data_IF_671882767407
#
_entry.id   IF_671882767407
#
_cell.length_a   1.000
_cell.length_b   1.000
_cell.length_c   1.000
_cell.angle_alpha   90.00
_cell.angle_beta   90.00
_cell.angle_gamma   90.00
#
_symmetry.space_group_name_H-M   'P 1'
#
loop_
_entity.id
_entity.type
_entity.pdbx_description
1 polymer ?
#
# COMPACT_ATOMS: atom_id res chain seq x y z
N UNK A 1 27.48 17.72 19.94
CA UNK A 1 26.75 18.32 18.82
C UNK A 1 25.71 19.01 20.04
N UNK A 2 25.22 20.20 20.27
CA UNK A 2 24.28 21.37 20.87
C UNK A 2 23.51 21.45 19.49
N UNK A 3 22.28 21.57 20.13
CA UNK A 3 21.03 21.32 19.30
C UNK A 3 20.23 22.76 19.88
N UNK A 4 20.21 23.59 18.96
CA UNK A 4 19.22 24.95 18.92
C UNK A 4 17.39 24.91 17.96
N UNK A 5 16.41 25.48 18.70
CA UNK A 5 15.70 25.77 17.57
C UNK A 5 15.24 26.39 17.30
N UNK A 6 15.26 27.06 15.95
CA UNK A 6 14.65 28.31 15.30
C UNK A 6 13.46 27.98 14.02
N UNK A 7 13.00 28.89 13.59
CA UNK A 7 11.95 28.76 12.77
C UNK A 7 11.92 29.84 11.43
N UNK A 8 12.23 29.44 10.25
CA UNK A 8 12.43 30.74 9.00
C UNK A 8 11.44 30.55 8.76
N UNK A 9 11.23 31.96 7.94
CA UNK A 9 9.84 31.67 7.06
C UNK A 9 9.96 31.47 5.65
N UNK A 10 9.47 30.73 4.80
CA UNK A 10 9.72 30.21 3.42
C UNK A 10 10.30 31.64 2.49
N UNK A 11 9.90 32.56 2.94
CA UNK A 11 10.48 34.40 2.34
C UNK A 11 12.08 34.33 2.70
N UNK A 12 12.08 33.92 3.77
CA UNK A 12 13.40 34.46 4.60
C UNK A 12 14.70 33.15 4.01
N UNK A 13 13.57 32.40 4.04
CA UNK A 13 14.58 30.97 2.97
C UNK A 13 15.17 31.57 1.77
N UNK A 14 14.33 31.69 0.96
CA UNK A 14 14.67 32.58 -0.69
C UNK A 14 15.27 33.44 -0.70
N UNK A 15 15.02 34.36 0.23
CA UNK A 15 15.59 35.90 0.18
C UNK A 15 17.11 36.25 0.74
N UNK A 16 17.27 35.15 1.95
CA UNK A 16 18.55 35.18 1.94
C UNK A 16 19.86 34.06 1.06
N UNK A 17 19.37 34.34 -0.29
CA UNK A 17 20.25 33.65 -0.88
C UNK A 17 21.69 33.66 -1.26
N UNK A 18 22.05 32.67 -0.62
CA UNK A 18 23.34 31.86 -1.45
C UNK A 18 25.04 31.92 -0.84
N UNK A 19 25.35 32.80 -0.02
CA UNK A 19 26.87 32.28 0.02
C UNK A 19 26.54 31.35 1.04
N UNK A 20 25.33 30.95 1.66
CA UNK A 20 25.28 29.90 3.40
C UNK A 20 24.86 28.91 3.16
N UNK A 21 24.36 27.96 1.96
CA UNK A 21 23.63 26.46 2.90
C UNK A 21 24.17 25.81 1.47
N UNK A 22 25.03 24.98 2.36
CA UNK A 22 25.79 24.00 1.72
C UNK A 22 25.41 22.66 1.92
N UNK A 23 25.40 21.39 0.86
CA UNK A 23 24.82 20.28 0.89
C UNK A 23 25.98 19.36 0.63
N UNK A 24 26.35 18.35 2.10
CA UNK A 24 27.24 17.58 2.48
C UNK A 24 27.22 16.28 1.17
N UNK A 25 28.28 16.09 0.68
CA UNK A 25 28.85 15.22 -0.61
C UNK A 25 27.71 13.65 -0.46
N UNK A 26 27.86 12.90 1.47
CA UNK A 26 27.19 11.91 1.75
C UNK A 26 25.70 11.85 1.68
N UNK A 27 24.83 13.39 1.09
CA UNK A 27 23.35 13.23 0.74
C UNK A 27 23.03 13.11 -0.17
N UNK A 28 22.20 12.14 -0.50
CA UNK A 28 20.89 11.82 -1.65
C UNK A 28 21.29 12.78 -2.56
N UNK A 29 21.41 12.79 -3.94
CA UNK A 29 21.09 13.95 -5.08
C UNK A 29 19.91 14.31 -4.99
N UNK A 30 20.21 15.84 -5.82
CA UNK A 30 19.15 16.87 -5.31
C UNK A 30 17.45 16.24 -5.86
N UNK A 31 18.12 15.50 -7.21
CA UNK A 31 16.58 15.17 -8.14
C UNK A 31 15.56 13.96 -7.98
N UNK A 32 15.88 13.24 -6.50
CA UNK A 32 15.49 12.15 -6.14
C UNK A 32 14.26 12.33 -5.83
N UNK A 33 13.32 13.24 -5.39
CA UNK A 33 12.06 13.50 -5.51
C UNK A 33 11.51 13.82 -7.51
N UNK A 34 10.62 13.45 -7.57
CA UNK A 34 10.00 13.36 -8.51
C UNK A 34 8.99 14.72 -8.48
N UNK A 35 8.51 15.05 -9.88
CA UNK A 35 7.19 15.99 -9.57
C UNK A 35 6.01 15.72 -8.89
N UNK A 36 5.88 14.67 -8.73
CA UNK A 36 4.22 14.77 -8.07
C UNK A 36 4.80 14.56 -6.57
N UNK A 37 5.84 14.13 -5.80
CA UNK A 37 6.43 14.38 -4.59
C UNK A 37 6.55 15.77 -4.51
N UNK A 38 7.40 16.68 -5.47
CA UNK A 38 7.35 17.88 -4.99
C UNK A 38 5.77 18.77 -4.85
N UNK A 39 5.57 18.63 -5.85
CA UNK A 39 4.15 19.47 -5.87
C UNK A 39 3.08 19.14 -4.40
N UNK A 40 3.55 18.12 -3.72
CA UNK A 40 2.57 17.26 -2.63
C UNK A 40 3.36 18.36 -1.46
N UNK A 41 4.62 18.84 -1.27
CA UNK A 41 4.78 19.53 -0.46
C UNK A 41 4.24 20.72 -0.43
N UNK A 42 4.13 21.48 -1.75
CA UNK A 42 3.64 22.51 -1.89
C UNK A 42 1.97 22.33 -1.34
N UNK A 43 1.38 21.84 -1.66
CA UNK A 43 0.25 21.40 -1.46
C UNK A 43 0.08 21.58 0.07
N UNK A 44 0.80 20.64 0.85
CA UNK A 44 1.24 20.76 2.02
C UNK A 44 1.37 22.24 2.99
N UNK A 45 2.65 22.79 2.24
CA UNK A 45 2.54 24.43 2.81
C UNK A 45 1.13 25.22 2.68
N UNK A 46 0.58 25.02 1.68
CA UNK A 46 -0.86 25.83 0.79
C UNK A 46 -1.40 25.67 2.27
N UNK A 47 -1.84 24.18 2.73
CA UNK A 47 -2.90 23.81 3.71
C UNK A 47 -2.34 24.10 5.15
N UNK A 48 -0.67 24.59 5.11
CA UNK A 48 -0.60 25.06 6.66
C UNK A 48 -0.38 23.72 7.61
N UNK A 49 -0.12 22.83 6.87
CA UNK A 49 0.79 21.52 7.48
C UNK A 49 1.57 21.48 8.00
N UNK A 50 2.07 20.61 9.07
CA UNK A 50 3.24 20.29 9.52
C UNK A 50 4.25 19.63 8.80
N UNK A 51 5.25 20.07 8.49
CA UNK A 51 6.54 19.33 7.66
C UNK A 51 7.80 19.24 8.69
N UNK A 52 8.45 17.77 8.31
CA UNK A 52 9.27 17.41 8.90
C UNK A 52 10.63 18.68 9.16
N UNK A 53 11.18 18.63 9.94
CA UNK A 53 11.93 19.93 10.43
C UNK A 53 13.11 19.67 9.36
N UNK A 54 13.87 21.13 8.57
CA UNK A 54 15.37 20.78 8.09
C UNK A 54 16.24 20.98 9.22
N UNK A 55 17.24 19.93 8.86
CA UNK A 55 18.25 20.06 10.00
C UNK A 55 19.71 20.57 9.16
N UNK A 56 20.02 21.73 9.90
CA UNK A 56 20.90 22.47 9.48
C UNK A 56 22.66 22.24 10.22
N UNK A 57 23.40 21.97 9.96
CA UNK A 57 24.44 22.36 10.82
C UNK A 57 25.55 23.67 10.73
N UNK A 58 25.44 24.52 11.30
CA UNK A 58 26.08 25.57 11.53
C UNK A 58 27.17 25.71 11.45
N UNK A 59 28.32 25.87 10.60
CA UNK A 59 29.25 25.95 10.21
C UNK A 59 30.06 27.58 10.87
N UNK A 60 29.70 28.48 10.70
CA UNK A 60 29.89 29.59 11.60
C UNK A 60 28.65 30.48 11.46
N UNK A 61 28.78 31.95 11.82
CA UNK A 61 27.76 32.74 12.44
C UNK A 61 26.60 32.88 10.73
N UNK A 62 26.98 32.58 9.55
CA UNK A 62 26.44 32.56 8.29
C UNK A 62 26.55 31.47 7.66
N UNK A 63 27.45 30.84 7.76
CA UNK A 63 27.23 29.09 6.89
C UNK A 63 26.70 27.79 7.75
N UNK A 64 25.56 27.07 6.50
CA UNK A 64 25.16 25.96 7.28
C UNK A 64 25.34 24.96 6.36
N UNK A 65 25.00 24.09 6.65
CA UNK A 65 24.99 22.90 5.85
C UNK A 65 23.33 21.75 6.25
N UNK A 66 23.07 21.62 4.94
CA UNK A 66 21.89 20.81 5.12
C UNK A 66 22.22 19.43 5.35
N UNK A 67 21.78 19.11 6.97
CA UNK A 67 22.03 17.66 7.15
C UNK A 67 21.39 16.76 6.33
N UNK A 68 19.75 16.69 6.93
CA UNK A 68 18.41 16.57 6.28
C UNK A 68 17.58 17.85 6.02
N UNK A 69 16.46 17.10 5.20
CA UNK A 69 15.92 18.72 4.24
C UNK A 69 16.28 18.53 2.85
N UNK A 70 17.66 18.45 2.69
CA UNK A 70 17.86 18.82 1.22
C UNK A 70 16.44 19.15 0.17
N UNK A 71 15.89 17.88 -0.23
CA UNK A 71 14.79 17.64 -1.15
C UNK A 71 13.89 18.62 -0.38
N UNK A 72 13.52 18.94 0.28
CA UNK A 72 12.26 19.86 0.73
C UNK A 72 12.63 21.30 0.11
N UNK A 73 13.84 21.66 0.34
CA UNK A 73 14.73 23.03 -0.06
C UNK A 73 14.64 23.28 -1.31
N UNK A 74 14.89 21.83 -1.82
CA UNK A 74 14.87 21.90 -3.61
C UNK A 74 13.92 22.04 -4.09
N UNK A 75 12.71 22.01 -3.11
CA UNK A 75 11.38 21.42 -4.00
C UNK A 75 10.76 23.35 -3.98
N UNK A 76 10.96 23.59 -2.74
CA UNK A 76 10.37 25.10 -2.59
C UNK A 76 11.22 25.98 -3.65
N UNK A 77 12.65 25.83 -3.75
CA UNK A 77 13.44 26.08 -4.19
C UNK A 77 13.05 26.72 -6.03
N UNK A 78 12.17 25.22 -6.39
CA UNK A 78 12.05 24.73 -7.75
C UNK A 78 10.90 25.82 -8.15
N UNK A 79 10.16 25.63 -6.96
CA UNK A 79 8.22 25.85 -7.19
C UNK A 79 8.43 27.47 -7.61
N UNK A 80 9.25 28.26 -6.44
CA UNK A 80 9.49 29.87 -6.79
C UNK A 80 10.52 30.26 -7.91
N UNK A 81 11.20 28.77 -8.50
CA UNK A 81 11.76 29.40 -9.89
C UNK A 81 13.49 29.54 -9.43
N UNK A 82 14.13 29.31 -8.50
CA UNK A 82 15.05 29.84 -7.76
C UNK A 82 16.09 29.19 -7.89
N UNK A 83 15.87 27.90 -8.15
CA UNK A 83 16.58 26.93 -8.09
C UNK A 83 17.77 26.91 -9.14
N UNK A 84 19.14 27.13 -9.02
CA UNK A 84 20.04 27.25 -10.20
C UNK A 84 21.30 25.80 -10.20
N UNK A 85 20.58 25.01 -9.93
CA UNK A 85 21.54 23.58 -10.02
C UNK A 85 21.69 23.23 -11.18
N UNK A 86 22.38 24.03 -12.20
CA UNK A 86 23.31 23.49 -13.16
C UNK A 86 22.72 22.82 -14.60
N UNK A 87 21.40 23.57 -14.96
CA UNK A 87 20.42 22.89 -15.76
C UNK A 87 20.18 21.16 -15.68
N UNK A 88 20.16 20.90 -14.37
CA UNK A 88 19.65 19.23 -14.06
C UNK A 88 18.21 19.17 -13.73
N UNK A 89 17.66 20.10 -13.03
CA UNK A 89 16.42 20.05 -12.49
C UNK A 89 15.54 20.92 -13.53
N UNK A 90 14.74 19.29 -13.87
CA UNK A 90 13.86 19.58 -15.17
C UNK A 90 12.54 20.04 -14.60
N UNK A 91 12.43 20.77 -13.55
CA UNK A 91 11.30 20.74 -12.98
C UNK A 91 11.10 21.85 -12.07
N UNK A 92 11.59 23.14 -12.53
CA UNK A 92 12.19 24.34 -12.03
C UNK A 92 10.92 25.54 -12.26
N UNK A 93 10.07 25.91 -12.13
CA UNK A 93 9.25 26.29 -11.95
C UNK A 93 7.58 25.75 -12.24
N UNK A 94 7.60 24.35 -11.62
CA UNK A 94 6.37 23.87 -11.52
C UNK A 94 5.25 24.10 -11.75
N UNK A 95 4.47 23.72 -12.10
CA UNK A 95 2.95 23.61 -11.30
C UNK A 95 2.38 22.73 -10.07
N UNK A 96 1.56 23.98 -9.66
CA UNK A 96 1.42 23.36 -8.44
C UNK A 96 -0.09 21.62 -9.07
N UNK A 97 0.03 21.01 -8.16
CA UNK A 97 -1.15 20.24 -8.40
C UNK A 97 -1.72 19.78 -6.70
N UNK A 98 -2.46 20.02 -6.71
CA UNK A 98 -4.13 19.84 -6.35
C UNK A 98 -4.37 18.41 -6.04
N UNK A 99 -3.73 17.38 -5.14
CA UNK A 99 -4.33 15.83 -5.14
C UNK A 99 -4.40 15.57 -3.46
N UNK A 100 -5.56 15.48 -2.99
CA UNK A 100 -5.41 15.41 -1.66
C UNK A 100 -5.45 13.89 -1.60
N UNK A 101 -5.23 12.90 -0.25
CA UNK A 101 -5.50 11.91 -0.73
C UNK A 101 -6.81 10.85 0.42
N UNK A 102 -7.43 11.49 1.19
CA UNK A 102 -8.13 11.29 2.00
C UNK A 102 -9.47 11.90 1.70
N UNK A 103 -9.91 13.07 0.99
CA UNK A 103 -11.12 13.21 0.19
C UNK A 103 -11.23 14.00 -0.87
N UNK A 104 -12.21 14.17 -1.45
CA UNK A 104 -12.12 15.03 -2.87
C UNK A 104 -12.02 16.36 -2.60
N UNK A 105 -11.12 17.60 -2.69
CA UNK A 105 -11.31 19.29 -2.62
C UNK A 105 -12.54 19.64 -3.46
N UNK A 106 -13.46 19.39 -2.79
CA UNK A 106 -14.59 20.33 -3.53
C UNK A 106 -15.10 21.69 -3.58
N UNK A 107 -14.19 22.32 -2.18
CA UNK A 107 -14.23 23.55 -1.99
C UNK A 107 -13.42 24.47 -2.89
N UNK A 108 -14.26 25.50 -2.81
CA UNK A 108 -13.85 26.43 -3.62
C UNK A 108 -13.38 27.35 -3.01
N UNK A 109 -11.71 27.52 -2.77
CA UNK A 109 -10.87 28.11 -3.50
C UNK A 109 -9.53 27.53 -4.26
N UNK A 110 -9.90 26.09 -3.39
CA UNK A 110 -8.43 24.92 -3.80
C UNK A 110 -8.64 24.86 -4.90
N UNK A 111 -9.44 24.23 -5.74
CA UNK A 111 -9.58 23.60 -6.68
C UNK A 111 -8.98 24.90 -8.25
N UNK A 112 -9.36 26.28 -7.71
CA UNK A 112 -8.58 27.00 -8.29
C UNK A 112 -7.23 27.20 -9.07
N UNK A 113 -6.68 26.54 -7.48
CA UNK A 113 -5.44 27.12 -7.66
C UNK A 113 -4.64 25.46 -8.28
N UNK A 114 -5.18 25.12 -8.70
CA UNK A 114 -5.12 23.75 -9.66
C UNK A 114 -3.77 24.25 -10.87
N UNK A 115 -2.57 24.08 -11.14
CA UNK A 115 -2.02 24.01 -12.35
C UNK A 115 -1.27 25.71 -12.35
N UNK A 116 -1.73 26.66 -11.28
CA UNK A 116 -0.97 27.62 -10.72
C UNK A 116 0.59 27.61 -10.62
N UNK A 117 1.24 28.39 -10.97
CA UNK A 117 2.65 28.24 -10.74
C UNK A 117 2.78 29.62 -9.61
N UNK A 118 4.21 30.04 -8.59
CA UNK A 118 4.71 30.89 -7.93
C UNK A 118 4.55 32.11 -8.42
N UNK A 119 5.08 32.47 -9.78
CA UNK A 119 4.95 33.64 -10.75
C UNK A 119 2.98 34.16 -10.64
N UNK A 120 2.35 32.79 -11.02
CA UNK A 120 0.63 33.25 -11.04
C UNK A 120 0.09 33.72 -9.88
N UNK A 121 0.46 33.60 -8.75
CA UNK A 121 0.43 33.69 -7.58
C UNK A 121 1.01 35.03 -7.02
N UNK A 122 2.44 35.36 -7.32
CA UNK A 122 2.78 36.84 -7.27
C UNK A 122 1.94 38.05 -8.00
N UNK A 123 1.67 37.59 -8.82
CA UNK A 123 1.16 38.50 -9.52
C UNK A 123 -0.31 39.44 -9.44
N UNK A 124 -0.12 40.51 -9.18
CA UNK A 124 -0.75 41.68 -8.57
C UNK A 124 -2.31 41.61 -9.36
N UNK A 125 -2.15 41.45 -10.59
CA UNK A 125 -3.52 41.48 -11.32
C UNK A 125 -4.44 40.30 -10.63
N UNK A 126 -3.68 39.08 -10.54
CA UNK A 126 -4.31 37.67 -10.25
C UNK A 126 -4.61 38.08 -8.73
N UNK A 127 -4.32 38.28 -8.18
CA UNK A 127 -4.33 38.63 -6.21
C UNK A 127 -5.27 39.91 -5.95
N UNK A 128 -5.65 40.94 -7.42
CA UNK A 128 -6.73 41.63 -6.96
C UNK A 128 -8.12 41.15 -7.61
N UNK A 129 -8.18 40.53 -8.87
CA UNK A 129 -8.99 39.73 -9.56
C UNK A 129 -9.63 38.34 -8.64
N UNK A 130 -8.58 37.55 -8.01
CA UNK A 130 -8.70 36.46 -7.21
C UNK A 130 -7.91 36.70 -5.90
N UNK A 131 -8.98 36.78 -4.91
CA UNK A 131 -9.00 36.59 -3.46
C UNK A 131 -7.66 35.63 -2.67
N UNK A 132 -8.10 34.33 -3.58
CA UNK A 132 -7.42 33.22 -3.40
C UNK A 132 -5.91 33.20 -3.65
N UNK A 133 -5.52 33.96 -4.80
CA UNK A 133 -4.06 33.98 -5.46
C UNK A 133 -3.66 34.46 -3.93
N UNK A 134 -3.77 35.42 -3.30
CA UNK A 134 -3.30 36.23 -2.74
C UNK A 134 -2.93 35.31 -0.90
N UNK A 135 -4.28 34.60 -1.12
CA UNK A 135 -4.00 34.15 0.38
C UNK A 135 -3.42 32.70 0.04
N UNK A 136 -2.79 31.98 -0.87
CA UNK A 136 -1.61 30.93 -1.33
C UNK A 136 -0.42 32.03 -1.10
N UNK A 137 0.01 33.09 -1.52
CA UNK A 137 1.13 33.78 -1.55
C UNK A 137 1.59 33.93 -0.65
N UNK A 138 0.55 34.87 0.15
CA UNK A 138 0.49 34.60 1.35
C UNK A 138 1.02 33.72 2.42
N UNK A 139 0.14 32.17 2.57
CA UNK A 139 -0.26 31.87 3.31
C UNK A 139 1.64 30.89 2.85
N UNK A 140 1.94 30.75 1.35
CA UNK A 140 3.60 29.91 1.08
C UNK A 140 4.52 31.06 1.76
N UNK A 141 4.47 32.35 1.51
CA UNK A 141 5.83 32.85 1.93
C UNK A 141 6.11 32.96 3.55
N UNK A 142 4.87 33.33 4.36
CA UNK A 142 5.06 33.12 5.65
C UNK A 142 4.73 32.12 5.80
N UNK A 143 4.55 30.68 6.02
CA UNK A 143 5.09 29.37 5.88
C UNK A 143 6.33 29.48 6.69
N UNK A 144 5.93 28.49 8.27
CA UNK A 144 7.50 28.65 9.31
C UNK A 144 7.93 27.32 9.06
N UNK A 145 8.75 26.86 8.46
CA UNK A 145 9.60 26.11 8.78
C UNK A 145 10.16 25.68 9.84
N UNK A 146 10.24 25.15 10.76
CA UNK A 146 11.03 24.23 12.05
C UNK A 146 12.31 23.88 11.47
N UNK A 147 13.40 24.40 11.72
CA UNK A 147 14.76 24.48 11.80
C UNK A 147 15.31 23.82 12.84
N UNK A 148 15.99 22.97 12.96
CA UNK A 148 16.79 22.15 14.10
C UNK A 148 18.10 22.49 13.58
N UNK A 149 19.04 23.47 14.10
CA UNK A 149 20.51 24.39 14.12
C UNK A 149 21.22 22.77 14.96
N UNK A 150 22.33 21.99 14.32
CA UNK A 150 22.98 21.55 14.98
C UNK A 150 24.60 22.33 14.90
N UNK A 151 25.34 22.67 16.15
CA UNK A 151 26.67 23.02 16.22
C UNK A 151 27.96 21.95 16.88
N UNK A 152 28.41 22.40 16.70
CA UNK A 152 29.53 21.29 17.50
C UNK A 152 31.00 21.97 18.25
N UNK A 153 30.87 21.97 19.58
CA UNK A 153 31.86 23.04 20.57
C UNK A 153 33.29 22.43 20.31
N UNK A 154 33.64 21.11 19.57
CA UNK A 154 34.81 20.62 18.73
C UNK A 154 35.34 21.14 17.75
N UNK A 155 36.72 21.36 18.26
CA UNK A 155 37.23 21.76 16.89
C UNK A 155 37.79 20.32 15.93
N UNK A 156 37.77 19.28 16.36
CA UNK A 156 37.84 18.11 15.43
C UNK A 156 37.07 17.77 14.12
N UNK A 157 37.14 18.17 13.29
CA UNK A 157 36.39 18.31 11.84
C UNK A 157 35.72 17.05 11.84
N UNK A 158 37.13 15.89 11.55
CA UNK A 158 36.89 14.27 11.10
C UNK A 158 35.82 13.97 12.41
N UNK A 159 35.63 14.03 13.72
CA UNK A 159 34.56 13.64 14.33
C UNK A 159 33.35 14.51 13.96
N UNK A 160 33.38 15.30 14.36
CA UNK A 160 32.01 16.32 13.53
C UNK A 160 31.41 15.76 12.25
N UNK A 161 32.40 15.61 10.99
CA UNK A 161 31.99 14.50 10.04
C UNK A 161 31.27 13.33 10.00
N UNK A 162 31.85 12.32 10.88
CA UNK A 162 31.37 11.06 11.73
C UNK A 162 29.99 11.16 12.29
N UNK A 163 29.30 12.25 13.33
CA UNK A 163 28.61 12.13 14.04
C UNK A 163 27.12 12.80 12.88
N UNK A 164 27.54 13.79 12.19
CA UNK A 164 26.84 14.31 11.45
C UNK A 164 26.20 13.22 9.70
N UNK A 165 27.24 12.26 9.96
CA UNK A 165 26.92 11.31 8.95
C UNK A 165 26.10 10.05 10.08
N UNK A 166 26.46 9.59 10.85
CA UNK A 166 25.81 8.90 11.79
C UNK A 166 24.60 9.47 11.90
N UNK A 167 24.18 11.04 11.94
CA UNK A 167 22.75 11.21 12.46
C UNK A 167 21.85 11.29 11.23
N UNK A 168 22.61 11.70 9.93
CA UNK A 168 21.87 11.44 8.90
C UNK A 168 21.29 10.32 8.27
N UNK A 169 22.13 9.52 8.82
CA UNK A 169 21.43 7.97 8.60
C UNK A 169 20.41 7.38 9.34
N UNK A 170 20.46 7.67 10.76
CA UNK A 170 19.99 7.57 12.03
C UNK A 170 18.23 8.38 11.70
N UNK A 171 18.38 9.46 11.26
CA UNK A 171 17.35 10.51 10.36
C UNK A 171 16.36 9.78 9.45
N UNK A 172 17.20 8.70 8.61
CA UNK A 172 16.77 8.47 7.39
C UNK A 172 16.17 6.36 7.47
N UNK A 173 16.40 5.97 8.68
CA UNK A 173 15.84 4.86 9.22
C UNK A 173 14.57 4.25 9.16
N UNK A 174 14.02 5.50 9.51
CA UNK A 174 12.37 5.85 9.78
C UNK A 174 11.61 5.40 8.67
N UNK A 175 10.60 4.17 8.67
CA UNK A 175 9.86 3.32 7.64
C UNK A 175 8.83 4.02 7.24
N UNK A 176 8.75 4.61 5.98
CA UNK A 176 7.06 4.90 5.78
C UNK A 176 6.37 4.14 5.59
N UNK A 177 5.16 4.95 5.89
CA UNK A 177 3.82 4.04 5.61
C UNK A 177 3.58 3.02 5.00
N UNK A 178 3.11 2.01 5.44
CA UNK A 178 2.75 1.08 4.32
C UNK A 178 1.65 1.27 3.96
N UNK A 179 1.15 0.24 2.57
CA UNK A 179 -0.41 0.66 2.24
C UNK A 179 -1.54 0.25 3.56
N UNK A 180 -1.42 -0.77 4.38
CA UNK A 180 -2.81 -0.30 5.22
C UNK A 180 -2.84 0.43 6.76
N UNK A 181 -1.42 0.93 6.71
CA UNK A 181 -1.27 2.01 7.76
C UNK A 181 -1.64 2.98 7.29
N UNK A 182 -1.70 3.30 6.18
CA UNK A 182 -2.28 4.57 4.96
C UNK A 182 -3.67 4.62 4.98
N UNK A 183 -4.44 3.03 4.55
CA UNK A 183 -5.88 2.80 4.72
C UNK A 183 -6.66 3.30 6.00
N UNK A 184 -5.67 2.67 6.90
CA UNK A 184 -6.36 2.99 8.27
C UNK A 184 -6.50 4.35 8.70
N UNK A 185 -5.64 5.57 7.93
CA UNK A 185 -5.79 6.81 8.27
C UNK A 185 -7.26 7.55 7.01
N UNK A 186 -7.86 6.71 6.36
CA UNK A 186 -8.65 6.90 5.60
C UNK A 186 -10.04 7.72 6.53
N UNK A 187 -10.84 8.35 5.84
CA UNK A 187 -12.42 8.58 6.47
C UNK A 187 -13.45 7.75 6.04
N UNK A 188 -14.08 7.50 6.51
CA UNK A 188 -15.76 7.32 5.12
C UNK A 188 -16.10 5.92 5.72
N UNK A 189 -17.05 5.47 5.34
CA UNK A 189 -18.43 4.09 5.36
C UNK A 189 -17.24 2.83 5.33
N UNK A 190 -16.64 3.25 3.63
CA UNK A 190 -15.88 2.27 4.21
C UNK A 190 -14.32 1.83 4.93
N UNK A 191 -14.16 2.59 5.17
CA UNK A 191 -12.84 2.57 6.34
C UNK A 191 -13.51 1.85 7.65
N UNK A 192 -14.67 2.59 7.64
CA UNK A 192 -14.69 2.09 9.08
C UNK A 192 -15.66 0.57 9.28
N UNK A 193 -16.45 0.26 7.80
CA UNK A 193 -16.61 -1.58 7.40
C UNK A 193 -15.54 -2.12 7.35
N UNK A 194 -14.39 -1.89 6.91
CA UNK A 194 -13.09 -2.51 7.16
C UNK A 194 -12.02 -2.69 8.40
N UNK A 195 -11.73 -1.03 8.91
CA UNK A 195 -11.44 -1.34 10.26
C UNK A 195 -12.61 -1.53 11.46
N UNK A 196 -13.48 -0.93 11.71
CA UNK A 196 -14.68 -1.43 12.52
C UNK A 196 -15.05 -2.35 12.58
N UNK A 197 -16.21 -2.87 11.49
CA UNK A 197 -16.96 -3.87 11.57
C UNK A 197 -16.05 -5.18 11.68
N UNK A 198 -15.26 -5.19 10.65
CA UNK A 198 -14.32 -6.58 10.55
C UNK A 198 -13.54 -6.41 11.63
N UNK A 199 -12.97 -5.66 12.45
CA UNK A 199 -11.68 -5.63 12.98
C UNK A 199 -11.80 -4.84 14.32
N UNK A 200 -13.38 -3.82 14.74
CA UNK A 200 -13.25 -3.08 16.28
C UNK A 200 -14.10 -3.64 16.95
N UNK A 201 -13.86 -3.70 18.38
CA UNK A 201 -14.11 -4.28 19.46
C UNK A 201 -15.56 -3.29 20.05
N UNK A 202 -16.82 -4.08 20.21
CA UNK A 202 -17.56 -3.22 21.21
C UNK A 202 -16.98 -3.46 22.88
N UNK A 203 -17.53 -2.19 23.55
CA UNK A 203 -16.66 -2.52 25.27
C UNK A 203 -18.14 -3.38 25.78
N UNK A 204 -17.76 -4.36 26.57
CA UNK A 204 -18.34 -5.36 27.30
C UNK A 204 -18.14 -6.46 26.60
N UNK A 205 -17.65 -7.43 25.69
CA UNK A 205 -17.66 -8.55 25.07
C UNK A 205 -15.94 -9.06 24.64
N UNK A 206 -15.96 -9.98 25.09
CA UNK A 206 -14.61 -10.77 24.72
C UNK A 206 -13.92 -10.70 23.44
N UNK A 207 -13.19 -9.63 22.54
CA UNK A 207 -12.25 -9.40 21.67
C UNK A 207 -12.92 -10.43 20.56
N UNK A 208 -13.59 -10.59 19.52
CA UNK A 208 -13.18 -10.73 18.18
C UNK A 208 -13.32 -10.31 17.09
N UNK A 209 -11.79 -9.98 16.50
CA UNK A 209 -11.50 -10.13 15.05
C UNK A 209 -12.94 -10.83 14.07
N UNK A 210 -13.04 -10.68 13.22
CA UNK A 210 -13.90 -11.67 12.35
C UNK A 210 -13.26 -12.87 12.14
N UNK A 211 -14.20 -14.19 12.92
CA UNK A 211 -13.00 -15.67 12.79
C UNK A 211 -12.48 -15.99 11.41
N UNK A 212 -12.68 -15.51 10.08
CA UNK A 212 -12.29 -15.48 9.24
C UNK A 212 -10.70 -15.36 9.08
N UNK A 213 -10.62 -13.63 9.52
CA UNK A 213 -9.11 -13.41 9.64
C UNK A 213 -8.66 -13.46 10.90
N UNK A 214 -8.88 -14.21 11.76
CA UNK A 214 -8.38 -14.92 13.06
C UNK A 214 -7.83 -16.19 12.85
N UNK A 215 -8.39 -16.91 11.80
CA UNK A 215 -7.71 -18.19 11.54
C UNK A 215 -6.68 -18.25 10.46
N UNK A 216 -7.22 -17.14 9.61
CA UNK A 216 -5.82 -17.25 8.68
C UNK A 216 -4.10 -16.50 9.42
N UNK A 217 -3.80 -17.30 8.70
CA UNK A 217 -1.72 -17.12 9.50
C UNK A 217 -0.98 -16.09 8.27
N UNK A 218 -1.81 -15.05 8.12
CA UNK A 218 -1.53 -14.09 7.96
C UNK A 218 -0.95 -12.99 8.96
N UNK A 219 0.35 -12.39 9.18
CA UNK A 219 0.62 -11.40 10.50
C UNK A 219 -0.14 -10.71 10.70
N UNK A 220 -0.49 -10.29 11.91
CA UNK A 220 -1.43 -8.54 11.96
C UNK A 220 0.00 -7.43 12.12
N UNK A 221 1.09 -7.36 12.04
CA UNK A 221 2.24 -6.43 11.92
C UNK A 221 1.54 -5.26 10.85
N UNK A 222 1.53 -4.25 11.05
CA UNK A 222 1.07 -2.77 10.16
C UNK A 222 0.23 -3.27 8.96
N UNK A 223 -1.20 -3.54 10.12
CA UNK A 223 -2.90 -3.55 9.15
C UNK A 223 -2.53 -4.55 8.03
N UNK A 224 -1.86 -5.59 7.86
CA UNK A 224 -2.21 -7.20 6.96
C UNK A 224 -3.27 -7.69 6.43
N UNK A 225 -3.73 -7.88 7.24
CA UNK A 225 -4.97 -8.58 7.45
C UNK A 225 -6.25 -7.37 6.90
N UNK A 226 -6.17 -5.99 7.52
CA UNK A 226 -7.09 -4.95 7.32
C UNK A 226 -6.90 -5.13 5.22
N UNK A 227 -5.61 -4.36 5.03
CA UNK A 227 -5.45 -4.83 3.55
C UNK A 227 -5.67 -5.51 2.50
N UNK A 228 -5.57 -7.14 3.43
CA UNK A 228 -6.25 -8.14 2.65
C UNK A 228 -8.08 -8.15 2.54
N UNK A 229 -8.48 -7.75 3.48
CA UNK A 229 -10.01 -7.59 3.34
C UNK A 229 -10.55 -6.23 2.54
N UNK A 230 -10.02 -5.15 2.59
CA UNK A 230 -10.01 -4.15 1.59
C UNK A 230 -9.80 -4.13 0.62
N UNK A 231 -8.78 -5.37 0.16
CA UNK A 231 -8.59 -6.22 -1.47
C UNK A 231 -9.55 -7.02 -1.97
N UNK A 232 -10.14 -7.73 -0.49
CA UNK A 232 -11.60 -8.08 -0.44
C UNK A 232 -13.03 -7.57 -0.69
N UNK A 233 -13.00 -6.48 -0.26
CA UNK A 233 -13.87 -5.47 -0.95
C UNK A 233 -13.86 -5.14 -2.08
N UNK A 234 -13.04 -4.41 -2.77
CA UNK A 234 -12.66 -3.51 -4.01
C UNK A 234 -13.02 -5.18 -4.63
N UNK A 235 -12.39 -6.22 -4.95
CA UNK A 235 -13.23 -6.85 -6.20
C UNK A 235 -14.49 -7.88 -5.87
N UNK A 236 -14.59 -7.96 -4.65
CA UNK A 236 -16.13 -8.26 -4.36
C UNK A 236 -16.85 -7.06 -4.84
N UNK A 237 -16.49 -6.19 -4.88
CA UNK A 237 -17.74 -4.72 -5.13
C UNK A 237 -17.77 -4.68 -7.03
N UNK A 238 -16.53 -4.74 -7.56
CA UNK A 238 -16.17 -5.08 -8.95
C UNK A 238 -16.38 -6.42 -9.48
N UNK A 239 -16.72 -7.49 -8.81
CA UNK A 239 -17.28 -8.50 -9.37
C UNK A 239 -18.77 -8.46 -9.18
N UNK A 240 -19.38 -7.63 -8.42
CA UNK A 240 -20.56 -7.65 -8.23
C UNK A 240 -21.63 -6.40 -9.22
N UNK A 241 -20.71 -5.29 -9.88
CA UNK A 241 -21.15 -4.15 -10.48
C UNK A 241 -20.66 -4.41 -11.67
N UNK A 242 -21.27 -4.13 -13.09
CA UNK A 242 -20.95 -4.10 -14.46
C UNK A 242 -19.56 -3.53 -14.73
N UNK A 243 -18.79 -4.10 -15.21
CA UNK A 243 -18.46 -5.02 -16.05
C UNK A 243 -18.16 -6.49 -15.93
N UNK A 244 -18.41 -6.71 -14.18
CA UNK A 244 -18.53 -8.04 -13.38
C UNK A 244 -16.70 -8.48 -13.67
N UNK A 245 -15.99 -7.62 -13.53
CA UNK A 245 -14.48 -7.78 -13.79
C UNK A 245 -13.61 -7.57 -12.94
N UNK A 246 -12.31 -8.03 -12.55
CA UNK A 246 -11.65 -8.01 -11.03
C UNK A 246 -10.74 -6.63 -10.95
N UNK A 247 -10.78 -5.63 -10.25
CA UNK A 247 -10.06 -4.77 -10.37
C UNK A 247 -8.35 -4.57 -9.89
N UNK A 248 -8.01 -3.53 -10.42
CA UNK A 248 -6.08 -3.71 -9.64
C UNK A 248 -6.61 -3.25 -8.76
N UNK A 249 -6.13 -3.37 -7.35
CA UNK A 249 -5.99 -3.86 -6.07
C UNK A 249 -4.96 -3.27 -5.34
N UNK A 250 -3.78 -2.31 -5.86
CA UNK A 250 -2.47 -1.65 -5.23
C UNK A 250 -3.03 -0.64 -4.03
N UNK A 251 -1.96 0.30 -3.42
CA UNK A 251 -2.82 1.26 -2.46
C UNK A 251 -3.37 2.35 -3.34
N UNK A 252 -2.91 2.90 -4.68
CA UNK A 252 -3.87 4.07 -5.10
C UNK A 252 -5.06 3.33 -5.06
N UNK A 253 -5.24 2.34 -5.59
CA UNK A 253 -6.54 1.83 -6.22
C UNK A 253 -7.54 1.50 -5.22
N UNK A 254 -7.05 1.48 -3.65
CA UNK A 254 -7.70 0.84 -2.73
C UNK A 254 -7.97 2.41 -1.79
N UNK A 255 -6.77 3.55 -2.61
CA UNK A 255 -7.52 4.69 -1.92
C UNK A 255 -8.73 5.50 -2.90
N UNK A 256 -8.76 5.31 -4.07
CA UNK A 256 -9.83 6.01 -4.66
C UNK A 256 -10.91 4.83 -4.30
N UNK A 257 -11.02 3.99 -3.89
CA UNK A 257 -12.09 3.05 -3.67
C UNK A 257 -12.77 3.60 -2.49
N UNK A 258 -11.95 3.72 -1.21
CA UNK A 258 -12.12 4.48 -0.56
C UNK A 258 -12.90 6.02 0.09
N UNK A 259 -12.42 6.29 -0.53
CA UNK A 259 -12.75 7.94 -1.25
C UNK A 259 -14.15 8.21 -2.06
N UNK A 260 -14.34 7.30 -2.85
CA UNK A 260 -15.83 6.68 -3.39
C UNK A 260 -16.57 6.46 -2.76
N UNK A 261 -16.17 5.52 -1.25
CA UNK A 261 -17.04 4.72 -1.04
C UNK A 261 -17.08 5.88 0.84
N UNK A 262 -16.84 7.05 0.61
CA UNK A 262 -17.01 8.01 1.91
C UNK A 262 -18.71 7.59 2.32
N UNK A 263 -19.87 8.06 1.72
CA UNK A 263 -20.40 7.44 2.26
C UNK A 263 -21.30 6.42 1.28
N UNK A 264 -22.23 5.10 2.09
CA UNK A 264 -22.47 4.18 1.44
C UNK A 264 -24.17 4.80 0.56
N UNK A 265 -24.53 4.19 -0.39
CA UNK A 265 -25.31 3.60 -0.67
C UNK A 265 -26.62 2.30 -0.28
N UNK A 266 -27.39 2.01 -0.91
CA UNK A 266 -28.57 0.64 -0.33
C UNK A 266 -27.32 -0.82 -1.32
N UNK A 267 -27.09 -0.24 -2.32
CA UNK A 267 -26.43 -1.40 -2.74
C UNK A 267 -25.12 -1.13 -1.95
N UNK A 268 -24.20 -0.25 -1.77
CA UNK A 268 -23.04 -0.36 -1.18
C UNK A 268 -22.93 -1.70 0.22
N UNK A 269 -24.15 -0.82 1.04
CA UNK A 269 -24.43 -1.64 2.59
C UNK A 269 -25.30 -3.17 1.72
N UNK A 270 -25.53 -3.22 0.81
CA UNK A 270 -25.92 -4.84 0.64
C UNK A 270 -25.04 -5.76 0.41
N UNK A 271 -23.77 -4.84 -0.72
CA UNK A 271 -22.50 -5.81 -0.51
C UNK A 271 -21.92 -5.98 0.47
N UNK A 272 -21.38 -5.03 1.48
CA UNK A 272 -21.17 -5.15 2.64
C UNK A 272 -21.66 -6.02 3.86
N UNK A 273 -22.94 -6.04 3.45
CA UNK A 273 -23.98 -7.57 4.52
C UNK A 273 -23.20 -8.81 3.86
N UNK A 274 -23.04 -9.04 2.38
CA UNK A 274 -23.27 -9.95 1.49
C UNK A 274 -21.65 -10.49 2.02
N UNK A 275 -20.16 -9.65 1.89
CA UNK A 275 -19.23 -9.92 2.21
C UNK A 275 -19.48 -10.77 3.56
N UNK A 276 -19.68 -9.90 4.41
CA UNK A 276 -19.80 -10.61 6.03
C UNK A 276 -20.43 -11.83 6.07
N UNK A 277 -21.55 -12.40 5.04
CA UNK A 277 -22.43 -13.37 5.59
C UNK A 277 -21.41 -14.55 4.41
N UNK A 278 -20.98 -14.21 3.42
CA UNK A 278 -19.96 -14.65 2.65
C UNK A 278 -18.86 -15.31 3.73
N UNK A 279 -18.29 -14.46 4.33
CA UNK A 279 -17.24 -14.63 5.23
C UNK A 279 -17.63 -15.52 6.36
N UNK A 280 -18.52 -15.59 6.63
CA UNK A 280 -19.25 -16.78 7.87
C UNK A 280 -19.48 -17.77 7.13
N UNK A 281 -20.00 -18.31 6.09
CA UNK A 281 -20.34 -19.11 5.56
C UNK A 281 -19.25 -20.07 4.97
N UNK A 282 -17.61 -18.91 4.68
CA UNK A 282 -16.30 -19.89 4.52
C UNK A 282 -16.07 -20.37 6.10
N UNK A 283 -15.80 -19.33 7.15
CA UNK A 283 -15.64 -20.08 8.62
C UNK A 283 -16.31 -21.30 8.97
N UNK A 284 -17.67 -21.64 8.69
CA UNK A 284 -18.30 -22.20 9.14
C UNK A 284 -17.96 -23.47 8.18
N UNK A 285 -17.49 -23.54 6.67
CA UNK A 285 -17.20 -24.67 6.19
C UNK A 285 -15.98 -24.89 5.92
N UNK A 286 -14.92 -23.92 6.20
CA UNK A 286 -13.61 -24.72 5.52
C UNK A 286 -12.78 -24.41 6.66
N UNK A 287 -13.16 -23.89 8.34
CA UNK A 287 -12.28 -24.38 9.79
C UNK A 287 -10.70 -24.86 9.57
N UNK A 288 -10.43 -25.50 9.82
CA UNK A 288 -8.77 -26.07 9.89
C UNK A 288 -7.76 -25.57 8.41
N UNK A 289 -8.82 -25.69 7.19
CA UNK A 289 -8.48 -25.16 5.80
C UNK A 289 -7.82 -23.67 6.02
N UNK A 290 -8.39 -22.97 6.86
CA UNK A 290 -7.98 -21.47 6.94
C UNK A 290 -6.59 -21.13 7.08
N UNK A 291 -6.30 -22.05 8.23
CA UNK A 291 -5.38 -22.15 9.37
C UNK A 291 -3.94 -22.34 8.54
N UNK A 292 -3.86 -22.78 6.98
CA UNK A 292 -3.17 -23.47 5.89
C UNK A 292 -2.51 -21.77 5.07
N UNK A 293 -3.82 -20.81 5.28
CA UNK A 293 -4.04 -19.56 4.21
C UNK A 293 -2.53 -18.60 5.24
N UNK A 294 -1.51 -18.53 4.66
CA UNK A 294 -0.46 -17.69 4.79
C UNK A 294 -0.14 -16.92 3.98
N UNK A 295 -0.28 -16.65 2.94
CA UNK A 295 -0.46 -15.68 1.83
C UNK A 295 -1.47 -14.91 1.68
N UNK A 296 -1.11 -13.74 1.68
CA UNK A 296 -2.51 -12.48 1.29
C UNK A 296 -3.39 -12.46 -0.37
N UNK A 297 -2.73 -12.61 -0.92
CA UNK A 297 -2.93 -13.45 -2.81
C UNK A 297 -3.81 -14.44 -2.38
N UNK A 298 -3.70 -15.45 -1.91
CA UNK A 298 -4.35 -16.84 -1.92
C UNK A 298 -5.63 -16.44 -1.22
N UNK A 299 -5.89 -15.74 0.22
CA UNK A 299 -6.68 -14.94 1.10
C UNK A 299 -7.87 -14.57 -0.01
N UNK A 300 -7.44 -13.51 -0.93
CA UNK A 300 -8.30 -12.98 -1.65
C UNK A 300 -8.94 -14.04 -2.68
N UNK A 301 -8.16 -14.91 -3.31
CA UNK A 301 -8.64 -15.71 -4.34
C UNK A 301 -9.51 -16.62 -3.49
N UNK A 302 -9.03 -17.26 -2.40
CA UNK A 302 -9.98 -17.88 -1.85
C UNK A 302 -11.56 -17.44 -1.89
N UNK A 303 -11.60 -16.25 -1.14
CA UNK A 303 -12.70 -15.69 -0.71
C UNK A 303 -13.71 -15.37 -2.24
N UNK A 304 -13.31 -14.86 -3.33
CA UNK A 304 -13.27 -14.55 -4.72
C UNK A 304 -14.13 -15.40 -5.07
N UNK A 305 -13.02 -16.57 -5.03
CA UNK A 305 -13.70 -18.02 -5.34
C UNK A 305 -14.96 -18.54 -5.26
N UNK A 306 -15.31 -18.44 -3.68
CA UNK A 306 -16.04 -19.13 -2.96
C UNK A 306 -17.20 -17.90 -3.36
N UNK A 307 -17.32 -16.96 -3.22
CA UNK A 307 -18.19 -15.67 -3.19
C UNK A 307 -18.77 -16.04 -4.85
N UNK A 308 -17.96 -15.77 -5.86
CA UNK A 308 -18.23 -16.18 -7.55
C UNK A 308 -19.43 -17.67 -7.30
N UNK A 309 -18.85 -18.58 -6.69
CA UNK A 309 -19.40 -19.96 -6.94
C UNK A 309 -20.55 -20.24 -5.89
N UNK A 310 -21.01 -19.51 -4.91
CA UNK A 310 -21.88 -19.57 -4.05
C UNK A 310 -22.96 -18.52 -4.44
N UNK A 311 -22.91 -17.22 -5.31
CA UNK A 311 -24.01 -16.22 -5.63
C UNK A 311 -24.71 -17.16 -7.01
N UNK A 312 -26.19 -16.69 -6.65
CA UNK A 312 -27.15 -16.35 -7.61
C UNK A 312 -27.45 -15.36 -7.89
N UNK A 313 -27.28 -15.30 -9.48
CA UNK A 313 -27.50 -13.95 -10.41
C UNK A 313 -28.84 -13.96 -10.47
N UNK A 314 -29.71 -14.76 -10.27
CA UNK A 314 -31.09 -14.85 -11.01
C UNK A 314 -31.57 -14.04 -9.32
N UNK A 315 -31.39 -14.66 -8.44
CA UNK A 315 -31.85 -14.24 -7.18
C UNK A 315 -31.08 -12.74 -6.72
N UNK A 316 -29.85 -12.44 -7.20
CA UNK A 316 -28.86 -12.00 -6.98
C UNK A 316 -28.54 -11.75 -5.28
N UNK A 317 -28.23 -13.05 -4.67
CA UNK A 317 -28.06 -13.29 -3.47
C UNK A 317 -27.09 -14.28 -3.51
N UNK A 318 -26.54 -14.29 -2.17
CA UNK A 318 -26.14 -15.80 -1.55
C UNK A 318 -26.95 -16.66 -1.67
N UNK A 319 -26.35 -17.88 -2.12
CA UNK A 319 -27.19 -19.40 -1.27
C UNK A 319 -26.39 -20.28 -0.38
N UNK A 320 -26.99 -20.04 0.21
CA UNK A 320 -26.39 -20.88 1.42
C UNK A 320 -26.38 -22.42 1.17
N UNK A 321 -27.49 -22.73 0.26
CA UNK A 321 -27.17 -24.66 -0.20
C UNK A 321 -26.03 -24.48 -0.92
N UNK A 322 -26.64 -23.87 -1.82
CA UNK A 322 -24.99 -24.17 -2.85
C UNK A 322 -24.11 -24.53 -2.04
N UNK A 323 -23.66 -23.47 -1.42
CA UNK A 323 -22.13 -23.06 -0.20
C UNK A 323 -22.40 -24.95 0.34
N UNK A 324 -23.34 -24.90 0.86
CA UNK A 324 -23.17 -26.66 1.43
C UNK A 324 -22.83 -27.92 0.58
N UNK A 325 -23.14 -27.97 -0.59
CA UNK A 325 -22.71 -28.59 -1.40
C UNK A 325 -21.04 -28.76 -1.96
N UNK A 326 -20.79 -27.56 -2.66
CA UNK A 326 -19.58 -27.29 -3.34
C UNK A 326 -18.37 -27.27 -1.85
N UNK A 327 -18.60 -26.47 -1.08
CA UNK A 327 -17.58 -25.97 -0.09
C UNK A 327 -17.15 -27.06 0.55
N UNK A 328 -17.42 -28.34 1.05
CA UNK A 328 -16.94 -29.53 1.64
C UNK A 328 -16.05 -30.27 0.71
N UNK A 329 -15.90 -30.10 -0.83
CA UNK A 329 -14.68 -30.25 -1.22
C UNK A 329 -14.16 -29.88 -1.93
N UNK A 330 -14.77 -28.15 -1.69
CA UNK A 330 -13.72 -27.27 -2.11
C UNK A 330 -12.29 -27.09 -0.98
N UNK A 331 -12.90 -27.87 0.22
CA UNK A 331 -12.38 -27.45 1.76
C UNK A 331 -11.39 -28.38 1.46
N UNK A 332 -11.36 -30.06 0.80
CA UNK A 332 -10.36 -30.65 0.77
C UNK A 332 -9.64 -30.30 -0.73
N UNK A 333 -10.13 -30.21 -2.00
CA UNK A 333 -8.96 -29.78 -2.89
C UNK A 333 -8.54 -28.31 -1.74
N UNK A 334 -8.70 -27.60 -1.51
CA UNK A 334 -7.54 -26.31 -0.56
C UNK A 334 -6.34 -26.89 -0.06
N UNK A 335 -6.99 -27.77 0.44
CA UNK A 335 -6.10 -28.53 1.54
C UNK A 335 -4.83 -29.52 0.62
N UNK A 336 -5.44 -30.16 0.12
CA UNK A 336 -4.00 -30.81 -1.08
C UNK A 336 -3.78 -30.00 -1.94
N UNK A 337 -4.41 -28.72 -2.35
CA UNK A 337 -3.70 -27.93 -3.84
C UNK A 337 -2.54 -26.95 -2.67
N UNK A 338 -2.59 -26.38 -1.83
CA UNK A 338 -1.55 -26.17 -1.02
C UNK A 338 -0.73 -26.64 -0.58
N UNK A 339 -0.81 -28.01 0.01
CA UNK A 339 -0.18 -28.88 0.29
C UNK A 339 1.05 -29.64 -1.22
N UNK A 340 0.11 -29.40 -2.42
CA UNK A 340 1.01 -29.84 -3.60
C UNK A 340 2.03 -29.00 -4.05
N UNK A 341 1.28 -27.05 -3.75
CA UNK A 341 2.26 -26.06 -4.03
C UNK A 341 3.75 -25.99 -3.20
N UNK A 342 3.18 -26.26 -1.63
CA UNK A 342 4.60 -26.96 -0.82
C UNK A 342 5.51 -27.88 -1.30
N UNK A 343 4.74 -28.83 -1.67
CA UNK A 343 5.78 -30.21 -2.02
C UNK A 343 6.60 -29.61 -3.07
N UNK A 344 5.74 -29.23 -4.44
CA UNK A 344 6.41 -28.82 -5.39
C UNK A 344 7.58 -27.41 -5.38
N UNK A 345 7.16 -26.62 -4.17
CA UNK A 345 8.24 -25.60 -4.04
C UNK A 345 9.66 -26.62 -3.38
N UNK A 346 9.55 -27.51 -2.54
CA UNK A 346 10.50 -28.60 -2.09
C UNK A 346 11.62 -29.28 -3.18
N UNK A 347 10.70 -30.06 -3.65
CA UNK A 347 10.90 -30.39 -5.35
C UNK A 347 11.72 -29.66 -6.27
N UNK A 348 11.79 -28.22 -6.18
CA UNK A 348 12.50 -27.41 -6.80
C UNK A 348 14.03 -26.70 -6.17
N UNK A 349 14.06 -26.83 -4.67
CA UNK A 349 15.00 -26.50 -3.93
C UNK A 349 15.98 -27.68 -3.85
N UNK A 350 15.57 -28.90 -4.18
CA UNK A 350 16.72 -30.54 -4.30
C UNK A 350 16.72 -30.25 -5.95
N UNK A 351 17.82 -30.69 -6.21
CA UNK A 351 18.36 -30.41 -7.67
C UNK A 351 17.66 -31.51 -8.80
N UNK A 352 16.48 -32.03 -8.28
CA UNK A 352 15.93 -32.95 -8.64
C UNK A 352 15.25 -32.74 -10.45
N UNK A 353 15.05 -33.43 -11.60
CA UNK A 353 15.28 -32.92 -12.70
C UNK A 353 13.67 -33.60 -13.35
N UNK A 354 12.58 -33.43 -12.56
CA UNK A 354 11.43 -33.97 -12.82
C UNK A 354 10.42 -32.33 -13.43
N UNK A 355 10.47 -32.11 -14.86
CA UNK A 355 10.04 -31.09 -15.91
C UNK A 355 8.46 -31.25 -15.86
N UNK A 356 8.19 -32.11 -15.75
CA UNK A 356 6.50 -31.88 -16.08
C UNK A 356 5.79 -31.74 -15.50
N UNK A 357 5.88 -32.04 -13.66
CA UNK A 357 5.37 -31.71 -12.67
C UNK A 357 5.80 -30.10 -11.71
N UNK A 358 6.04 -29.11 -13.04
CA UNK A 358 6.49 -28.62 -12.55
C UNK A 358 5.92 -26.91 -12.80
N UNK A 359 4.36 -27.07 -14.06
CA UNK A 359 3.73 -26.04 -14.03
C UNK A 359 2.78 -25.56 -13.15
N UNK A 360 2.20 -26.55 -12.14
CA UNK A 360 1.27 -25.79 -11.02
C UNK A 360 1.94 -24.60 -10.31
N UNK A 361 3.61 -25.24 -9.61
CA UNK A 361 4.15 -24.12 -9.12
C UNK A 361 4.58 -22.77 -9.91
N UNK A 362 5.29 -22.91 -11.16
CA UNK A 362 5.81 -21.81 -11.70
C UNK A 362 4.50 -20.91 -12.47
N UNK A 363 3.38 -21.61 -13.04
CA UNK A 363 2.28 -20.40 -13.47
C UNK A 363 1.50 -19.91 -11.98
N UNK A 364 1.01 -20.80 -11.00
CA UNK A 364 0.82 -19.99 -10.09
C UNK A 364 1.29 -19.03 -8.93
N UNK A 365 2.72 -19.76 -8.33
CA UNK A 365 3.72 -19.38 -8.02
C UNK A 365 3.93 -17.50 -8.44
N UNK A 366 4.07 -17.64 -9.84
CA UNK A 366 4.29 -15.92 -10.20
C UNK A 366 2.90 -15.14 -9.93
N UNK A 367 1.67 -15.88 -10.22
CA UNK A 367 0.50 -14.93 -9.95
C UNK A 367 0.63 -14.36 -8.85
N UNK A 368 0.95 -15.51 -7.61
CA UNK A 368 0.84 -15.05 -6.13
C UNK A 368 1.97 -14.05 -5.24
N UNK A 369 3.27 -13.92 -6.18
CA UNK A 369 4.56 -13.76 -6.17
C UNK A 369 4.73 -12.21 -6.73
N UNK A 370 4.39 -12.73 -8.14
CA UNK A 370 4.54 -11.17 -8.45
C UNK A 370 4.12 -10.31 -9.39
N UNK A 371 3.63 -8.79 -9.14
CA UNK A 371 2.22 -7.99 -9.11
C UNK A 371 1.29 -8.79 -8.76
N UNK A 372 0.93 -9.29 -7.67
CA UNK A 372 -0.67 -10.28 -7.30
C UNK A 372 -1.55 -8.93 -7.51
N UNK A 373 -1.14 -7.72 -7.20
CA UNK A 373 -2.27 -6.67 -6.92
C UNK A 373 -3.07 -6.11 -8.18
N UNK A 374 -2.29 -7.19 -9.78
CA UNK A 374 -2.97 -6.42 -10.73
C UNK A 374 -4.44 -7.05 -10.97
N UNK A 375 -4.83 -6.84 -11.94
CA UNK A 375 -6.23 -7.17 -12.22
C UNK A 375 -5.83 -8.67 -13.03
N UNK A 376 -5.24 -8.45 -13.78
CA UNK A 376 -4.83 -9.61 -14.80
C UNK A 376 -3.87 -10.83 -13.81
N UNK A 377 -3.20 -10.55 -13.07
CA UNK A 377 -2.72 -11.58 -11.74
C UNK A 377 -4.28 -12.17 -10.94
N UNK A 378 -4.80 -11.20 -10.78
CA UNK A 378 -5.97 -12.20 -10.22
C UNK A 378 -7.22 -12.65 -10.82
N UNK A 379 -7.37 -12.47 -12.48
CA UNK A 379 -8.51 -12.60 -12.87
C UNK A 379 -7.12 -14.51 -13.58
N UNK A 380 -6.40 -14.17 -13.58
CA UNK A 380 -5.34 -15.35 -13.86
C UNK A 380 -5.17 -16.39 -12.36
N UNK A 381 -5.54 -16.07 -11.13
CA UNK A 381 -5.76 -16.58 -10.43
C UNK A 381 -6.53 -17.31 -9.82
N UNK A 382 -7.99 -16.43 -10.69
CA UNK A 382 -9.19 -16.58 -10.46
C UNK A 382 -9.56 -18.09 -11.11
N UNK A 383 -9.31 -18.27 -12.58
CA UNK A 383 -9.28 -18.93 -13.43
C UNK A 383 -8.96 -20.44 -13.03
N UNK A 384 -7.49 -20.36 -12.36
CA UNK A 384 -6.51 -21.15 -12.09
C UNK A 384 -7.19 -22.45 -11.13
N UNK A 385 -7.71 -21.47 -10.15
CA UNK A 385 -8.25 -22.09 -9.05
C UNK A 385 -9.96 -22.97 -9.72
N UNK A 386 -10.41 -22.40 -10.55
CA UNK A 386 -11.35 -22.78 -11.25
C UNK A 386 -11.10 -24.05 -11.78
N UNK A 387 -10.07 -24.08 -12.92
CA UNK A 387 -9.58 -25.05 -13.81
C UNK A 387 -9.51 -26.00 -12.66
N UNK A 388 -8.69 -26.05 -11.82
CA UNK A 388 -7.98 -27.37 -10.46
C UNK A 388 -9.15 -27.38 -9.69
N UNK A 389 -9.95 -27.00 -9.25
CA UNK A 389 -11.29 -27.54 -8.59
C UNK A 389 -11.94 -27.72 -9.47
N UNK A 390 -12.59 -27.39 -10.79
CA UNK A 390 -13.21 -28.40 -11.37
C UNK A 390 -12.75 -29.53 -12.02
N UNK A 391 -11.32 -30.00 -12.09
CA UNK A 391 -11.08 -31.38 -12.26
C UNK A 391 -10.98 -31.91 -11.14
N UNK A 392 -10.48 -31.29 -9.81
CA UNK A 392 -10.47 -32.17 -8.57
C UNK A 392 -11.66 -32.79 -8.24
N UNK A 393 -13.12 -31.97 -8.19
CA UNK A 393 -14.12 -32.57 -8.54
C UNK A 393 -14.73 -33.58 -8.72
N UNK A 394 -14.51 -33.87 -10.04
CA UNK A 394 -14.84 -34.79 -11.45
C UNK A 394 -13.84 -36.29 -11.19
N UNK A 395 -12.35 -36.02 -10.57
CA UNK A 395 -11.56 -37.29 -10.77
C UNK A 395 -10.64 -37.28 -9.77
N UNK A 396 -11.57 -36.29 -8.27
CA UNK A 396 -10.51 -36.31 -7.20
C UNK A 396 -9.26 -36.76 -6.49
N UNK A 397 -8.79 -36.05 -7.86
CA UNK A 397 -6.87 -35.53 -8.07
C UNK A 397 -6.75 -34.02 -8.62
N UNK A 398 -5.61 -33.66 -8.09
CA UNK A 398 -4.71 -32.49 -8.69
C UNK A 398 -4.17 -32.68 -10.27
N UNK A 399 -4.64 -32.28 -11.04
CA UNK A 399 -4.06 -32.23 -12.27
C UNK A 399 -2.55 -32.21 -12.40
N UNK A 400 -2.26 -33.72 -13.31
CA UNK A 400 -1.11 -33.88 -13.18
C UNK A 400 -0.53 -34.81 -12.32
N UNK A 401 -1.00 -35.57 -11.11
CA UNK A 401 -1.17 -36.80 -10.32
C UNK A 401 -0.95 -37.51 -10.96
N UNK A 402 -1.79 -38.15 -11.86
CA UNK A 402 -1.95 -39.44 -13.15
C UNK A 402 -0.01 -39.53 -14.15
N UNK A 403 -0.01 -38.14 -14.21
CA UNK A 403 1.20 -38.08 -15.08
C UNK A 403 2.67 -38.25 -13.88
N UNK A 404 2.37 -37.75 -12.53
CA UNK A 404 3.46 -38.09 -11.54
C UNK A 404 3.60 -39.44 -11.52
N UNK A 405 2.51 -39.85 -11.35
CA UNK A 405 2.53 -41.32 -11.02
C UNK A 405 2.83 -42.55 -12.28
N UNK A 406 2.78 -42.09 -13.44
CA UNK A 406 3.46 -42.42 -14.91
C UNK A 406 4.95 -42.57 -15.00
N UNK A 407 5.49 -40.71 -14.24
CA UNK A 407 7.07 -40.97 -14.76
C UNK A 407 7.65 -41.68 -13.63
N UNK A 408 7.22 -41.42 -12.56
CA UNK A 408 7.94 -42.24 -11.29
C UNK A 408 7.09 -43.43 -10.49
N UNK A 409 6.39 -43.50 -11.19
CA UNK A 409 5.80 -44.95 -10.05
C UNK A 409 5.39 -44.71 -8.64
N UNK A 410 5.19 -43.42 -8.42
CA UNK A 410 4.95 -43.01 -7.23
C UNK A 410 3.73 -42.08 -6.74
N UNK A 411 2.83 -42.68 -5.61
CA UNK A 411 1.66 -41.97 -5.67
C UNK A 411 2.12 -40.89 -5.20
N UNK A 412 1.57 -39.32 -5.65
CA UNK A 412 1.38 -38.05 -5.69
C UNK A 412 1.18 -37.82 -4.07
N UNK A 413 -0.46 -38.45 -3.62
CA UNK A 413 -1.31 -38.03 -2.60
C UNK A 413 -0.56 -38.43 -1.51
N UNK A 414 -0.02 -39.55 -1.16
CA UNK A 414 0.98 -40.06 -0.52
C UNK A 414 2.01 -39.42 -0.41
N UNK A 415 2.86 -38.74 -1.27
CA UNK A 415 4.08 -38.07 -0.95
C UNK A 415 3.77 -36.11 -0.41
N UNK A 416 2.62 -35.99 -0.75
CA UNK A 416 2.13 -34.82 -0.56
C UNK A 416 1.91 -34.58 1.11
N UNK A 417 1.20 -35.72 1.58
CA UNK A 417 0.50 -36.04 3.27
C UNK A 417 1.18 -35.63 4.08
N UNK A 418 2.64 -35.66 4.08
CA UNK A 418 3.75 -34.93 4.73
C UNK A 418 4.19 -33.46 5.45
N UNK A 419 3.28 -32.69 3.85
CA UNK A 419 2.98 -31.09 3.95
C UNK A 419 1.79 -30.89 4.34
N UNK A 420 0.89 -31.77 4.74
CA UNK A 420 -0.61 -31.47 5.91
C UNK A 420 -0.40 -31.68 7.06
N UNK A 421 0.64 -32.53 7.74
CA UNK A 421 0.50 -33.22 8.87
C UNK A 421 2.02 -31.74 9.40
N UNK A 422 2.74 -31.76 8.68
CA UNK A 422 4.23 -30.86 9.33
C UNK A 422 3.92 -29.48 9.49
N UNK A 423 4.50 -28.90 10.36
CA UNK A 423 4.94 -27.44 10.85
C UNK A 423 6.51 -27.59 9.80
N UNK A 424 6.38 -26.66 8.95
CA UNK A 424 7.52 -25.95 9.01
C UNK A 424 7.30 -24.71 8.39
N UNK A 425 8.24 -23.44 8.77
CA UNK A 425 7.64 -22.48 8.09
C UNK A 425 8.16 -22.08 6.75
N UNK A 426 7.77 -21.35 5.78
CA UNK A 426 7.61 -20.91 4.74
C UNK A 426 8.55 -19.86 5.12
N UNK A 427 9.74 -19.75 4.40
CA UNK A 427 10.07 -18.04 5.01
C UNK A 427 9.44 -16.94 4.35
N UNK A 428 9.17 -15.88 5.14
CA UNK A 428 8.55 -14.21 4.62
C UNK A 428 9.28 -13.63 4.00
N UNK A 429 8.60 -14.46 2.45
CA UNK A 429 8.91 -12.89 1.59
C UNK A 429 8.85 -11.64 1.96
#
# INVERSE_FOLDING_TARGET
>A
MDRELDQWTIKNLVEKKRPFLGFPEFQREPTVWDLKKKQKLIDSILRNYDIAPIYLYKKDEYNFECIDGRQRINAIYSFVGVNDDNNKEANNKFKMSIENEIYDDTDFPFMSLSGATYEDLENDDNQKEHKEYKDAFDNFNEYKLNIVLLSSDTDNEEKNEQELSLQFIRLNLLSALNAGEKLHAMSGNMRNFIFNELFTEIPGEQKRKHPFFKSIKIPYRRYAKEQVAAQIALNYFSLMTPPNTFSRSRYIDLQYFFKRKTKFNDNDTRLTKEILEILNIIVQHLDEALTIIRNRAIAVSTFLYIAESIYNEEEKKVDSEKAKEILPQFKDFLIEFLATLKWQLSLYRSANQNHQYREIFTDFQNYITNAAGESYALTRRHAFIKKYFNHYRDNNEIIGDSQYFTDTGRNAKAERANFISGQLELPEG
#
